data_IF_116776191676
#
_entry.id   IF_116776191676
#
_cell.length_a   1.000
_cell.length_b   1.000
_cell.length_c   1.000
_cell.angle_alpha   90.00
_cell.angle_beta   90.00
_cell.angle_gamma   90.00
#
_symmetry.space_group_name_H-M   'P 1'
#
loop_
_entity.id
_entity.type
_entity.pdbx_description
1 polymer ?
#
# COMPACT_ATOMS: atom_id res chain seq x y z
N UNK A 1 -2.00 -25.43 -36.55
CA UNK A 1 -3.04 -24.04 -35.87
C UNK A 1 -1.83 -23.34 -34.86
N UNK A 2 -1.60 -21.91 -35.23
CA UNK A 2 -0.18 -21.20 -34.68
C UNK A 2 -0.76 -21.20 -33.02
N UNK A 3 0.40 -21.69 -32.62
CA UNK A 3 0.70 -21.47 -31.02
C UNK A 3 0.66 -20.03 -30.73
N UNK A 4 -0.18 -19.21 -30.58
CA UNK A 4 -0.26 -17.86 -30.20
C UNK A 4 0.12 -18.12 -28.61
N UNK A 5 1.84 -17.68 -28.01
CA UNK A 5 1.97 -16.83 -26.98
C UNK A 5 1.57 -16.11 -26.61
N UNK A 6 0.78 -15.52 -25.63
CA UNK A 6 0.44 -14.62 -25.44
C UNK A 6 1.53 -13.31 -25.82
N UNK A 7 1.41 -12.31 -26.19
CA UNK A 7 2.22 -11.22 -27.00
C UNK A 7 3.11 -10.24 -25.02
N UNK A 8 3.96 -11.00 -24.61
CA UNK A 8 4.62 -10.50 -23.78
C UNK A 8 4.81 -8.89 -23.85
N UNK A 9 4.25 -7.92 -23.07
CA UNK A 9 4.50 -6.41 -23.26
C UNK A 9 5.92 -6.28 -23.61
N UNK A 10 6.81 -5.24 -24.23
CA UNK A 10 7.96 -4.81 -24.62
C UNK A 10 8.61 -4.18 -23.40
N UNK A 11 9.79 -3.98 -23.14
CA UNK A 11 10.59 -2.75 -21.85
C UNK A 11 9.76 -1.41 -21.80
N UNK A 12 9.74 -1.02 -23.12
CA UNK A 12 8.66 0.16 -23.46
C UNK A 12 7.66 0.12 -23.41
N UNK A 13 6.53 -0.70 -23.49
CA UNK A 13 5.02 -0.42 -23.32
C UNK A 13 5.12 -0.64 -21.32
N UNK A 14 6.32 -1.73 -20.42
CA UNK A 14 6.37 -1.46 -19.59
C UNK A 14 6.17 -0.55 -18.89
N UNK A 15 7.67 0.13 -19.48
CA UNK A 15 7.53 1.78 -18.98
C UNK A 15 6.95 2.84 -19.07
N UNK A 16 6.07 3.28 -20.56
CA UNK A 16 4.49 3.86 -20.17
C UNK A 16 4.08 3.71 -19.63
N UNK A 17 3.29 2.03 -18.77
CA UNK A 17 2.51 1.74 -17.92
C UNK A 17 3.19 2.14 -16.89
N UNK A 18 4.16 1.86 -16.39
CA UNK A 18 4.35 2.25 -14.91
C UNK A 18 4.42 3.80 -15.07
N UNK A 19 5.15 5.00 -16.32
CA UNK A 19 4.67 6.42 -15.86
C UNK A 19 3.79 6.81 -16.04
N UNK A 20 2.52 6.06 -16.50
CA UNK A 20 1.21 6.47 -16.43
C UNK A 20 0.44 5.83 -14.94
N UNK A 21 1.12 5.20 -14.28
CA UNK A 21 0.75 4.62 -12.91
C UNK A 21 1.28 5.96 -12.01
N UNK A 22 2.11 6.93 -12.34
CA UNK A 22 2.25 7.87 -11.59
C UNK A 22 0.87 9.30 -11.18
N UNK A 23 0.28 8.78 -12.20
CA UNK A 23 -0.97 9.77 -12.20
C UNK A 23 -1.99 9.12 -11.17
N UNK A 24 -1.75 7.95 -10.71
CA UNK A 24 -2.94 6.87 -9.90
C UNK A 24 -3.29 7.64 -8.61
N UNK A 25 -4.05 7.82 -8.18
CA UNK A 25 -4.93 8.60 -7.26
C UNK A 25 -5.32 7.48 -6.10
N UNK A 26 -4.63 6.80 -5.35
CA UNK A 26 -4.77 5.96 -4.46
C UNK A 26 -6.23 6.04 -3.39
N UNK A 27 -6.26 7.34 -2.77
CA UNK A 27 -7.22 7.66 -2.29
C UNK A 27 -8.63 7.79 -2.35
N UNK A 28 -8.92 7.63 -3.48
CA UNK A 28 -10.11 7.92 -4.71
C UNK A 28 -11.19 6.98 -3.74
N UNK A 29 -11.36 5.83 -3.21
CA UNK A 29 -12.27 4.95 -2.78
C UNK A 29 -12.50 5.51 -0.85
N UNK A 30 -11.13 6.20 -0.46
CA UNK A 30 -11.50 6.20 1.03
C UNK A 30 -11.58 7.41 0.71
N UNK A 31 -11.90 8.59 0.20
CA UNK A 31 -12.57 9.89 0.08
C UNK A 31 -13.69 9.43 -0.27
N UNK A 32 -14.46 9.06 -0.61
CA UNK A 32 -16.04 8.22 -1.19
C UNK A 32 -16.64 7.55 0.16
N UNK A 33 -15.76 6.83 0.74
CA UNK A 33 -16.23 6.10 2.27
C UNK A 33 -16.37 7.36 3.56
N UNK A 34 -15.35 8.52 3.54
CA UNK A 34 -14.95 9.52 4.39
C UNK A 34 -16.43 10.02 3.78
N UNK A 35 -17.05 10.33 2.30
CA UNK A 35 -17.77 11.57 2.36
C UNK A 35 -19.03 10.82 2.76
N UNK A 36 -19.22 9.58 2.56
CA UNK A 36 -20.60 8.45 2.70
C UNK A 36 -21.09 8.58 4.03
N UNK A 37 -19.82 8.49 5.03
CA UNK A 37 -20.35 7.93 6.45
C UNK A 37 -21.03 9.60 6.46
N UNK A 38 -20.58 10.70 6.81
CA UNK A 38 -20.99 11.81 7.21
C UNK A 38 -21.24 11.80 8.65
N UNK A 39 -21.52 13.26 9.74
CA UNK A 39 -21.05 13.42 10.98
C UNK A 39 -21.06 12.22 11.90
N UNK A 40 -22.31 11.12 11.65
CA UNK A 40 -22.32 10.77 13.14
C UNK A 40 -21.72 9.41 12.75
N UNK A 41 -21.47 9.04 11.45
CA UNK A 41 -20.37 7.68 11.00
C UNK A 41 -18.93 7.65 10.90
N UNK A 42 -18.12 9.48 11.94
CA UNK A 42 -17.48 9.89 10.93
C UNK A 42 -16.21 8.94 11.22
N UNK A 43 -16.20 8.48 12.50
CA UNK A 43 -15.19 7.51 12.82
C UNK A 43 -15.14 6.06 12.18
N UNK A 44 -16.27 5.52 12.09
CA UNK A 44 -16.47 4.25 11.43
C UNK A 44 -15.61 4.51 10.12
N UNK A 45 -15.96 5.24 9.27
CA UNK A 45 -16.19 5.64 8.01
C UNK A 45 -14.13 5.68 7.83
N UNK A 46 -13.05 6.98 8.69
CA UNK A 46 -12.24 6.67 8.25
C UNK A 46 -11.12 5.84 9.00
N UNK A 47 -11.88 4.84 9.81
CA UNK A 47 -11.67 3.45 9.76
C UNK A 47 -11.36 2.62 8.75
N UNK A 48 -12.86 2.34 7.93
CA UNK A 48 -12.57 1.50 6.86
C UNK A 48 -11.69 2.14 5.92
N UNK A 49 -11.71 3.70 5.69
CA UNK A 49 -10.85 4.34 4.89
C UNK A 49 -9.51 4.10 5.00
N UNK A 50 -8.89 4.25 5.81
CA UNK A 50 -7.94 2.96 6.07
C UNK A 50 -7.30 1.81 5.61
N UNK A 51 -8.66 1.11 5.28
CA UNK A 51 -8.26 -0.15 5.09
C UNK A 51 -8.59 -0.32 3.94
N UNK A 52 -8.67 0.81 2.53
CA UNK A 52 -9.55 1.07 1.02
C UNK A 52 -8.10 1.51 1.02
N UNK A 53 -7.34 2.44 1.74
CA UNK A 53 -6.11 3.00 1.29
C UNK A 53 -5.24 2.19 1.26
N UNK A 54 -4.78 1.27 2.29
CA UNK A 54 -4.06 0.15 2.53
C UNK A 54 -3.91 -0.56 0.95
N UNK A 55 -5.38 -1.47 1.20
CA UNK A 55 -5.52 -2.57 -0.44
C UNK A 55 -5.52 -1.43 -1.64
N UNK A 56 -6.00 -0.41 -1.80
CA UNK A 56 -5.54 0.26 -3.17
C UNK A 56 -4.02 0.50 -3.32
N UNK A 57 -3.39 1.06 -2.10
CA UNK A 57 -1.86 0.89 -2.41
C UNK A 57 -1.08 -0.34 -2.34
N UNK A 58 -1.78 -1.29 -1.85
CA UNK A 58 -1.10 -2.78 -2.00
C UNK A 58 -1.32 -3.18 -3.34
N UNK A 59 -2.43 -3.18 -4.13
CA UNK A 59 -2.83 -3.84 -5.24
C UNK A 59 -1.93 -2.82 -6.31
N UNK A 60 -1.53 -1.87 -6.25
CA UNK A 60 -1.12 -0.71 -7.26
C UNK A 60 0.33 -1.04 -7.35
N UNK A 61 0.60 -1.52 -5.84
CA UNK A 61 1.99 -2.10 -5.67
C UNK A 61 2.67 -3.08 -6.13
N UNK A 62 1.47 -4.04 -6.04
CA UNK A 62 1.63 -5.91 -6.35
C UNK A 62 1.62 -5.35 -8.27
N UNK A 63 0.87 -4.44 -8.60
CA UNK A 63 0.97 -4.43 -10.01
C UNK A 63 2.53 -3.89 -10.37
N UNK A 64 2.48 -3.00 -10.10
CA UNK A 64 3.54 -2.12 -10.83
C UNK A 64 4.88 -3.08 -10.60
N UNK A 65 5.29 -3.30 -9.49
CA UNK A 65 6.74 -4.48 -9.32
C UNK A 65 6.47 -6.26 -10.35
N UNK A 66 5.35 -6.04 -10.35
CA UNK A 66 4.68 -7.78 -11.03
C UNK A 66 4.99 -7.30 -12.60
N UNK A 67 4.88 -5.92 -12.47
CA UNK A 67 4.98 -5.88 -14.33
C UNK A 67 6.32 -5.49 -14.46
N UNK A 68 7.41 -4.29 -13.83
CA UNK A 68 8.89 -4.29 -13.93
C UNK A 68 9.29 -5.40 -13.77
N UNK A 69 8.97 -6.36 -12.68
CA UNK A 69 10.55 -7.56 -12.63
C UNK A 69 9.88 -8.36 -13.57
N UNK A 70 8.71 -8.43 -14.11
CA UNK A 70 8.33 -9.45 -14.86
C UNK A 70 7.83 -11.01 -13.41
N UNK A 71 7.45 -10.28 -12.65
CA UNK A 71 6.81 -11.98 -11.62
C UNK A 71 6.07 -12.76 -12.25
N UNK A 72 6.51 -13.73 -11.97
CA UNK A 72 5.42 -14.95 -11.78
C UNK A 72 4.57 -14.93 -11.22
N UNK A 73 3.11 -15.90 -11.08
CA UNK A 73 2.09 -15.86 -10.01
C UNK A 73 2.19 -15.84 -8.78
N UNK A 74 3.44 -16.60 -8.16
CA UNK A 74 3.94 -17.42 -7.10
C UNK A 74 4.87 -15.96 -6.11
N UNK A 75 5.72 -15.34 -7.21
CA UNK A 75 5.82 -14.28 -6.71
C UNK A 75 5.31 -13.04 -6.52
N UNK A 76 4.21 -12.81 -7.06
CA UNK A 76 3.24 -11.96 -7.01
C UNK A 76 2.22 -12.02 -5.53
N UNK A 77 2.08 -12.82 -5.68
CA UNK A 77 1.68 -13.31 -4.34
C UNK A 77 2.45 -12.91 -2.97
N UNK A 78 3.55 -13.04 -3.15
CA UNK A 78 4.69 -13.02 -1.93
C UNK A 78 5.06 -11.58 -2.02
N UNK A 79 4.68 -10.70 -2.53
CA UNK A 79 5.56 -9.69 -2.51
C UNK A 79 4.68 -8.77 -1.47
N UNK A 80 3.06 -9.05 -1.51
CA UNK A 80 2.54 -8.25 -0.01
C UNK A 80 3.44 -8.78 1.19
N UNK A 81 4.12 -9.69 1.17
CA UNK A 81 4.82 -10.21 2.84
C UNK A 81 6.19 -9.22 2.71
N UNK A 82 6.44 -8.42 3.80
CA UNK A 82 7.25 -7.96 4.13
C UNK A 82 9.16 -8.29 3.64
N UNK A 83 8.92 -9.71 4.04
CA UNK A 83 10.51 -10.27 3.91
C UNK A 83 10.23 -10.73 1.96
N UNK A 84 9.30 -11.11 1.73
CA UNK A 84 9.59 -11.40 0.28
C UNK A 84 9.39 -10.18 -0.51
N UNK A 85 9.10 -9.15 -0.40
CA UNK A 85 9.06 -7.58 -0.61
C UNK A 85 10.47 -7.23 -0.64
N UNK A 86 11.07 -7.62 0.57
CA UNK A 86 12.40 -7.08 0.69
C UNK A 86 12.90 -7.80 -0.27
N UNK A 87 13.10 -9.23 -0.16
CA UNK A 87 14.06 -9.71 -1.18
C UNK A 87 13.90 -9.54 -2.85
N UNK A 88 12.44 -9.72 -3.02
CA UNK A 88 12.19 -9.91 -4.72
C UNK A 88 13.08 -8.77 -5.16
N UNK A 89 12.45 -7.15 -4.68
CA UNK A 89 13.32 -5.92 -4.84
C UNK A 89 14.90 -5.99 -4.54
N UNK A 90 15.43 -6.49 -3.55
CA UNK A 90 16.85 -6.48 -3.50
C UNK A 90 17.75 -7.18 -4.60
N UNK A 91 16.53 -8.59 -5.17
CA UNK A 91 17.14 -9.32 -6.19
C UNK A 91 17.35 -8.36 -7.54
N UNK A 92 16.76 -7.28 -7.75
CA UNK A 92 17.48 -6.49 -8.81
C UNK A 92 17.63 -5.15 -8.44
N UNK A 93 18.41 -5.17 -7.21
CA UNK A 93 19.44 -4.24 -6.73
C UNK A 93 18.36 -2.57 -6.13
N UNK A 94 17.10 -3.09 -6.08
CA UNK A 94 16.47 -1.84 -5.26
C UNK A 94 16.75 -2.08 -3.54
N UNK A 95 17.04 -1.44 -2.58
CA UNK A 95 16.69 -1.56 -1.52
C UNK A 95 15.44 -1.53 -1.29
N UNK A 96 14.46 -1.91 -0.75
CA UNK A 96 13.48 -1.15 -0.45
C UNK A 96 12.90 -0.28 0.75
N UNK A 97 13.92 -0.64 1.85
CA UNK A 97 13.62 -0.09 3.18
C UNK A 97 14.96 1.33 3.23
N UNK A 98 15.59 1.68 2.08
CA UNK A 98 16.05 2.72 1.55
C UNK A 98 15.34 3.82 0.81
N UNK A 99 14.14 2.78 0.44
CA UNK A 99 12.51 3.79 -0.18
C UNK A 99 12.24 5.11 0.73
N UNK A 100 12.04 6.24 0.86
CA UNK A 100 11.33 7.19 1.44
C UNK A 100 9.90 6.43 1.50
N UNK A 101 9.16 6.51 3.28
CA UNK A 101 7.97 5.91 3.16
C UNK A 101 7.56 4.78 3.57
N UNK A 102 8.45 3.63 3.23
CA UNK A 102 8.43 2.21 3.38
C UNK A 102 8.25 1.84 5.19
N UNK A 103 8.76 2.35 6.09
CA UNK A 103 8.20 2.43 7.27
C UNK A 103 6.44 2.35 7.33
N UNK A 104 6.28 4.11 6.95
CA UNK A 104 4.86 4.20 7.02
C UNK A 104 3.99 3.16 6.27
N UNK A 105 4.76 2.71 4.91
CA UNK A 105 3.26 1.33 4.64
C UNK A 105 3.42 0.32 5.60
N UNK A 106 4.48 0.49 6.12
CA UNK A 106 4.36 -0.99 6.98
C UNK A 106 3.13 -0.77 8.03
N UNK A 107 3.47 0.24 8.63
CA UNK A 107 2.39 1.24 10.06
C UNK A 107 0.74 1.05 9.13
N UNK A 108 0.80 1.56 7.81
CA UNK A 108 -0.35 1.65 7.29
C UNK A 108 -0.96 0.21 7.40
N UNK A 109 -0.26 -1.06 6.56
CA UNK A 109 -0.42 -2.15 6.55
C UNK A 109 -1.31 -3.16 8.27
N UNK A 110 -0.12 -3.12 8.96
CA UNK A 110 -0.11 -2.91 10.97
C UNK A 110 -1.58 -2.41 10.94
N UNK A 111 -1.87 -0.99 10.57
CA UNK A 111 -3.48 -0.69 10.46
C UNK A 111 -4.44 -1.29 10.17
N UNK A 112 -4.28 -1.59 8.99
CA UNK A 112 -5.56 -2.57 8.79
C UNK A 112 -5.57 -3.65 8.55
N UNK A 113 -4.64 -4.54 9.24
CA UNK A 113 -4.28 -5.80 9.74
C UNK A 113 -5.01 -5.79 11.17
N UNK A 114 -5.25 -4.91 12.10
CA UNK A 114 -5.36 -4.61 13.30
C UNK A 114 -7.09 -4.27 13.16
N UNK A 115 -7.51 -3.44 12.26
CA UNK A 115 -8.99 -3.08 11.98
C UNK A 115 -9.85 -4.39 11.43
N UNK A 116 -8.99 -5.08 10.93
CA UNK A 116 -9.52 -6.42 10.00
C UNK A 116 -9.79 -7.45 11.15
N UNK A 117 -8.61 -8.29 11.89
CA UNK A 117 -8.32 -9.27 12.74
C UNK A 117 -8.57 -8.90 14.35
N UNK A 118 -7.97 -7.58 14.58
CA UNK A 118 -7.96 -7.57 15.92
C UNK A 118 -8.82 -6.63 16.40
N UNK A 119 -10.43 -6.51 15.90
CA UNK A 119 -10.85 -5.63 15.96
C UNK A 119 -11.14 -4.26 16.57
N UNK A 120 -9.93 -3.60 15.86
CA UNK A 120 -8.89 -2.47 15.66
C UNK A 120 -8.91 -2.16 17.16
N UNK A 121 -7.69 -3.06 17.95
CA UNK A 121 -7.47 -2.87 19.23
C UNK A 121 -5.76 -2.14 18.53
N UNK A 122 -5.22 -1.57 19.24
CA UNK A 122 -3.83 -1.17 19.42
C UNK A 122 -2.68 -2.58 19.72
N UNK A 123 -2.14 -3.39 18.68
CA UNK A 123 -1.39 -4.57 19.00
C UNK A 123 0.05 -3.52 19.37
N UNK A 124 0.87 -4.42 19.67
CA UNK A 124 1.78 -4.21 19.89
C UNK A 124 3.06 -3.21 19.10
N UNK A 125 3.11 -3.45 17.94
CA UNK A 125 4.07 -2.90 16.63
C UNK A 125 3.54 -1.39 16.37
N UNK A 126 1.83 -1.36 16.86
CA UNK A 126 1.24 -0.29 17.00
C UNK A 126 1.42 1.27 18.00
N UNK A 127 1.79 0.66 19.06
CA UNK A 127 2.14 1.17 20.08
C UNK A 127 3.16 2.68 20.51
N UNK A 128 2.47 3.46 20.72
CA UNK A 128 3.19 4.80 20.02
C UNK A 128 3.76 5.33 19.20
N UNK A 129 2.91 4.58 18.01
CA UNK A 129 2.82 5.50 17.08
C UNK A 129 2.06 6.23 16.87
N UNK A 130 1.13 6.37 17.00
CA UNK A 130 0.71 7.97 17.15
C UNK A 130 0.38 7.79 18.55
N UNK A 131 0.27 9.12 18.94
CA UNK A 131 0.80 9.76 20.59
C UNK A 131 -0.33 8.96 21.90
N UNK A 132 -1.57 9.16 21.06
CA UNK A 132 -2.82 8.46 21.24
C UNK A 132 -2.90 6.66 21.22
N UNK A 133 -2.71 6.05 20.92
CA UNK A 133 -2.66 4.72 20.70
C UNK A 133 -1.80 3.83 21.83
N UNK A 134 -2.37 3.22 22.57
CA UNK A 134 -1.42 2.31 23.55
C UNK A 134 -2.07 1.02 23.13
N UNK A 135 -0.73 0.05 24.05
CA UNK A 135 -1.12 -1.41 23.69
C UNK A 135 -2.35 -1.77 24.57
N UNK A 136 -3.03 -2.91 23.76
CA UNK A 136 -4.49 -3.11 24.26
C UNK A 136 -5.87 -2.21 24.35
N UNK A 137 -5.44 -1.18 23.85
CA UNK A 137 -6.63 -0.33 23.98
C UNK A 137 -7.53 0.12 22.55
N UNK A 138 -8.42 0.34 22.46
CA UNK A 138 -8.97 0.46 20.89
C UNK A 138 -8.66 1.83 20.31
N UNK A 139 -8.19 1.40 19.57
CA UNK A 139 -7.75 2.56 17.94
C UNK A 139 -8.39 3.56 18.45
N UNK A 140 -7.97 5.39 18.69
CA UNK A 140 -8.75 6.13 18.41
C UNK A 140 -8.70 7.29 17.34
N UNK A 141 -9.49 8.32 16.95
CA UNK A 141 -8.67 9.60 16.23
C UNK A 141 -8.05 8.59 14.89
N UNK A 142 -9.14 7.96 14.56
CA UNK A 142 -8.98 7.33 12.84
C UNK A 142 -8.46 8.69 11.48
N UNK A 143 -9.56 9.40 12.11
CA UNK A 143 -9.46 10.69 11.36
C UNK A 143 -7.72 11.40 10.82
N UNK A 144 -7.27 11.63 12.42
CA UNK A 144 -5.73 12.19 12.33
C UNK A 144 -4.72 10.97 11.82
N UNK A 145 -5.14 9.46 12.24
CA UNK A 145 -4.04 8.71 11.72
C UNK A 145 -4.38 8.35 10.44
N UNK A 146 -5.54 8.56 10.07
CA UNK A 146 -5.41 8.83 7.99
C UNK A 146 -5.51 9.82 7.17
N UNK A 147 -5.22 11.09 7.97
CA UNK A 147 -4.47 12.68 7.50
C UNK A 147 -3.37 12.19 7.22
N UNK A 148 -2.68 11.39 7.86
CA UNK A 148 -1.15 11.53 8.39
C UNK A 148 -0.69 10.31 7.20
N UNK A 149 -1.26 9.50 7.37
CA UNK A 149 -0.77 8.10 6.25
C UNK A 149 -1.34 8.50 5.04
N UNK A 150 -2.34 9.18 4.34
CA UNK A 150 -2.77 9.44 3.06
C UNK A 150 -1.44 9.64 2.29
N UNK A 151 -0.76 10.79 2.88
CA UNK A 151 -0.11 11.82 2.37
C UNK A 151 1.16 10.88 2.04
N UNK A 152 1.75 10.30 3.23
CA UNK A 152 2.83 9.69 3.09
C UNK A 152 2.52 8.37 1.88
N UNK A 153 1.93 8.17 1.82
CA UNK A 153 1.54 6.30 1.42
C UNK A 153 1.84 7.36 -0.19
N UNK A 154 1.27 7.83 -0.55
CA UNK A 154 1.23 8.51 -1.58
C UNK A 154 2.53 9.03 -2.08
N UNK A 155 3.13 9.57 -1.19
CA UNK A 155 4.73 9.77 -1.52
C UNK A 155 5.85 8.84 -1.37
N UNK A 156 5.45 7.74 -0.78
CA UNK A 156 6.15 6.42 -0.97
C UNK A 156 5.68 5.56 -2.32
N UNK A 157 4.88 5.31 -2.87
CA UNK A 157 3.97 4.77 -4.03
C UNK A 157 5.15 5.64 -5.13
N UNK A 158 4.88 7.13 -5.09
CA UNK A 158 5.61 7.44 -6.11
C UNK A 158 7.16 7.27 -6.01
N UNK A 159 8.26 7.17 -4.59
CA UNK A 159 8.96 6.68 -4.59
C UNK A 159 9.60 5.21 -5.11
N UNK A 160 8.37 4.58 -4.79
CA UNK A 160 8.36 3.08 -5.81
C UNK A 160 8.60 2.85 -7.20
N UNK A 161 7.22 3.98 -7.35
CA UNK A 161 7.17 3.71 -9.44
C UNK A 161 9.09 4.21 -9.83
N UNK A 162 9.56 5.13 -8.85
CA UNK A 162 10.58 6.02 -9.33
C UNK A 162 11.82 5.20 -9.13
N UNK A 163 11.57 4.45 -8.45
CA UNK A 163 12.87 3.02 -8.17
C UNK A 163 13.18 2.04 -8.85
N UNK A 164 11.72 2.13 -9.13
CA UNK A 164 11.08 0.89 -10.60
C UNK A 164 11.17 1.09 -12.17
N UNK A 165 11.57 2.25 -12.17
CA UNK A 165 11.90 2.72 -13.59
C UNK A 165 13.54 3.15 -14.10
N UNK A 166 13.75 3.80 -12.76
CA UNK A 166 15.44 3.83 -12.84
C UNK A 166 16.38 2.65 -13.84
#
# INVERSE_FOLDING_TARGET
MTDQSPESLSDIEILDILQSMKDDELDTEAKEIIRNGGKAGRQEAHKQALVALNNSFEDKFVEAVTLALNLNEAQSKKIRYKKDRIRILKARGIDYLAIDGAETAQVLSQVAQAIVREDAVVTHDLHNIFPFWKEGWPMVQFDNAYKILEEDISIHYQAVLDALIA
#
